data_IF_944007626721
#
_entry.id   IF_944007626721
#
_cell.length_a   1.000
_cell.length_b   1.000
_cell.length_c   1.000
_cell.angle_alpha   90.00
_cell.angle_beta   90.00
_cell.angle_gamma   90.00
#
_symmetry.space_group_name_H-M   'P 1'
#
loop_
_entity.id
_entity.type
_entity.pdbx_description
1 polymer ?
#
# COMPACT_ATOMS: atom_id res chain seq x y z
N UNK A 1 4.51 31.63 8.92
CA UNK A 1 3.67 30.24 9.72
C UNK A 1 2.47 30.00 8.12
N UNK A 2 2.50 28.48 7.50
CA UNK A 2 1.33 28.67 6.39
C UNK A 2 0.33 28.20 7.29
N UNK A 3 -0.79 28.61 6.17
CA UNK A 3 -2.33 28.22 6.36
C UNK A 3 -2.84 27.02 6.39
N UNK A 4 -3.10 26.45 7.88
CA UNK A 4 -3.77 25.44 8.27
C UNK A 4 -4.80 24.12 7.13
N UNK A 5 -4.97 25.43 6.41
CA UNK A 5 -6.46 25.03 5.10
C UNK A 5 -5.64 24.67 4.30
N UNK A 6 -4.31 25.41 3.56
CA UNK A 6 -3.36 24.96 2.38
C UNK A 6 -2.27 24.20 3.39
N UNK A 7 -2.03 23.84 4.20
CA UNK A 7 -1.76 22.45 4.30
C UNK A 7 -2.24 21.51 3.98
N UNK A 8 -3.83 20.93 4.46
CA UNK A 8 -4.56 19.76 4.15
C UNK A 8 -4.53 19.97 3.14
N UNK A 9 -4.75 20.81 2.62
CA UNK A 9 -4.79 20.63 0.71
C UNK A 9 -3.46 20.27 0.52
N UNK A 10 -2.46 19.71 0.62
CA UNK A 10 -1.29 19.29 0.28
C UNK A 10 -0.84 17.84 1.05
N UNK A 11 -1.74 17.77 1.96
CA UNK A 11 -1.82 16.50 2.27
C UNK A 11 -3.01 15.46 1.85
N UNK A 12 -4.38 16.11 1.14
CA UNK A 12 -5.37 15.54 0.74
C UNK A 12 -4.45 15.41 -1.09
N UNK A 13 -3.93 16.22 -1.55
CA UNK A 13 -3.50 16.02 -2.83
C UNK A 13 -1.85 14.79 -2.65
N UNK A 14 -1.23 14.97 -1.56
CA UNK A 14 -0.64 13.47 -1.60
C UNK A 14 -1.38 12.00 -1.52
N UNK A 15 -2.39 12.49 -1.06
CA UNK A 15 -3.31 11.03 -0.90
C UNK A 15 -3.31 10.83 -2.26
N UNK A 16 -4.11 11.95 -3.26
CA UNK A 16 -4.21 12.12 -4.39
C UNK A 16 -3.20 11.14 -5.24
N UNK A 17 -2.39 11.63 -5.40
CA UNK A 17 -1.19 11.19 -6.38
C UNK A 17 -0.85 9.43 -5.79
N UNK A 18 -0.76 9.13 -4.39
CA UNK A 18 -1.16 7.41 -4.20
C UNK A 18 -2.29 7.08 -4.93
N UNK A 19 -3.19 7.19 -4.69
CA UNK A 19 -4.53 6.94 -5.70
C UNK A 19 -4.34 6.76 -7.07
N UNK A 20 -3.84 7.66 -7.58
CA UNK A 20 -3.30 7.68 -9.31
C UNK A 20 -2.01 6.12 -9.71
N UNK A 21 -1.28 6.59 -8.74
CA UNK A 21 -0.15 5.41 -8.67
C UNK A 21 -0.87 4.01 -8.60
N UNK A 22 -2.08 3.65 -7.32
CA UNK A 22 -2.43 2.46 -7.33
C UNK A 22 -3.26 2.19 -8.00
N UNK A 23 -3.95 2.79 -9.11
CA UNK A 23 -4.58 2.59 -10.04
C UNK A 23 -4.00 2.47 -11.74
N UNK A 24 -2.62 2.60 -11.54
CA UNK A 24 -1.85 2.18 -12.64
C UNK A 24 -1.44 0.65 -12.79
N UNK A 25 -1.19 0.22 -11.16
CA UNK A 25 -1.52 -1.01 -10.90
C UNK A 25 -2.44 -1.75 -10.68
N UNK A 26 -3.21 -0.97 -10.90
CA UNK A 26 -4.75 -2.00 -11.39
C UNK A 26 -4.83 -2.96 -12.24
N UNK A 27 -4.27 -2.12 -13.56
CA UNK A 27 -4.09 -2.65 -14.40
C UNK A 27 -3.54 -3.98 -14.62
N UNK A 28 -2.39 -4.02 -13.95
CA UNK A 28 -1.75 -5.10 -13.77
C UNK A 28 -2.50 -6.50 -13.01
N UNK A 29 -3.01 -6.49 -12.04
CA UNK A 29 -3.60 -6.70 -10.76
C UNK A 29 -5.41 -7.40 -11.40
N UNK A 30 -5.76 -6.37 -12.28
CA UNK A 30 -7.50 -6.94 -13.02
C UNK A 30 -7.41 -7.83 -14.28
N UNK A 31 -5.68 -7.60 -14.69
CA UNK A 31 -5.50 -8.59 -16.13
C UNK A 31 -4.77 -10.41 -15.14
N UNK A 32 -4.52 -10.35 -13.64
CA UNK A 32 -3.94 -11.27 -13.36
C UNK A 32 -2.53 -11.78 -13.49
N UNK A 33 -1.79 -10.22 -13.50
CA UNK A 33 -0.71 -10.15 -14.18
C UNK A 33 0.14 -9.97 -12.43
N UNK A 34 1.58 -10.17 -12.43
CA UNK A 34 1.96 -10.18 -10.85
C UNK A 34 2.91 -8.99 -11.44
N UNK A 35 2.76 -8.19 -10.37
CA UNK A 35 3.45 -7.28 -9.95
C UNK A 35 5.09 -7.50 -10.52
N UNK A 36 5.89 -6.53 -10.79
CA UNK A 36 7.21 -6.48 -10.90
C UNK A 36 7.71 -6.37 -9.41
N UNK A 37 9.11 -6.96 -9.32
CA UNK A 37 9.64 -6.25 -8.01
C UNK A 37 9.89 -5.01 -8.20
N UNK A 38 10.41 -4.14 -8.93
CA UNK A 38 10.23 -2.72 -9.16
C UNK A 38 8.88 -1.94 -8.40
N UNK A 39 7.92 -2.67 -9.14
CA UNK A 39 6.44 -2.18 -8.65
C UNK A 39 6.06 -2.15 -7.35
N UNK A 40 6.58 -3.37 -7.00
CA UNK A 40 6.23 -3.97 -5.36
C UNK A 40 7.11 -3.13 -4.55
N UNK A 41 8.67 -2.67 -4.42
CA UNK A 41 9.82 -1.94 -4.09
C UNK A 41 8.84 -0.55 -4.25
N UNK A 42 8.79 0.19 -4.89
CA UNK A 42 7.61 1.41 -4.67
C UNK A 42 7.01 1.78 -4.71
N UNK A 43 6.01 0.74 -4.55
CA UNK A 43 4.68 0.53 -3.53
C UNK A 43 4.99 0.53 -2.15
N UNK A 44 5.75 0.05 -1.62
CA UNK A 44 6.37 -0.28 0.08
C UNK A 44 6.95 1.29 0.13
N UNK A 45 7.57 1.74 -1.17
CA UNK A 45 8.15 3.27 0.01
C UNK A 45 6.38 3.91 -0.41
N UNK A 46 5.97 4.20 -1.34
CA UNK A 46 5.09 4.90 -1.31
C UNK A 46 4.02 4.80 -0.26
N UNK A 47 3.90 3.61 -0.12
CA UNK A 47 2.88 3.32 1.73
C UNK A 47 3.79 3.63 2.58
N UNK A 48 5.10 3.77 2.95
CA UNK A 48 5.75 4.62 4.24
C UNK A 48 5.87 5.93 3.83
N UNK A 49 5.46 6.08 2.59
CA UNK A 49 5.78 8.17 2.51
C UNK A 49 3.52 8.34 3.07
N UNK A 50 3.26 7.68 2.73
CA UNK A 50 1.49 7.57 3.01
C UNK A 50 0.93 7.51 4.40
N UNK A 51 1.71 6.58 5.30
CA UNK A 51 1.30 6.13 6.57
C UNK A 51 0.95 7.21 7.59
N UNK A 52 2.38 8.27 7.69
CA UNK A 52 2.09 9.59 8.01
C UNK A 52 1.13 10.29 8.35
N UNK A 53 0.37 10.49 6.78
CA UNK A 53 -0.64 11.49 6.11
C UNK A 53 -2.02 11.43 6.81
N UNK A 54 -2.39 10.56 7.55
CA UNK A 54 -3.47 10.54 8.62
C UNK A 54 -3.94 11.10 10.15
N UNK A 55 -2.42 10.71 10.29
CA UNK A 55 -2.30 11.58 11.74
C UNK A 55 -1.57 13.27 11.50
N UNK A 56 -0.58 13.55 10.58
CA UNK A 56 -0.45 14.54 9.83
C UNK A 56 -1.83 15.59 9.51
N UNK A 57 -2.88 14.74 8.86
CA UNK A 57 -4.39 15.12 8.99
C UNK A 57 -4.90 16.01 9.67
N UNK A 58 -4.52 14.80 11.16
CA UNK A 58 -5.55 14.78 12.30
C UNK A 58 -5.38 16.26 12.96
N UNK A 59 -3.70 16.24 12.78
CA UNK A 59 -3.40 17.50 13.47
C UNK A 59 -3.54 18.73 12.78
N UNK A 60 -3.38 19.01 11.60
CA UNK A 60 -4.27 20.38 10.91
C UNK A 60 -5.39 20.43 11.19
N UNK A 61 -6.69 19.22 11.04
CA UNK A 61 -7.50 19.33 11.23
C UNK A 61 -8.05 19.66 12.29
N UNK A 62 -7.20 19.00 13.57
CA UNK A 62 -7.85 20.06 15.00
C UNK A 62 -7.31 21.28 15.18
N UNK A 63 -6.49 21.75 14.47
CA UNK A 63 -6.32 23.19 14.25
C UNK A 63 -7.12 24.40 13.49
N UNK A 64 -8.13 23.60 12.67
CA UNK A 64 -9.32 24.09 11.78
C UNK A 64 -10.31 23.88 12.55
N UNK A 65 -10.68 22.99 13.35
CA UNK A 65 -11.89 22.86 14.21
C UNK A 65 -11.63 23.92 15.23
N UNK A 66 -10.60 24.00 15.78
CA UNK A 66 -10.55 25.01 17.19
C UNK A 66 -10.77 26.38 16.31
N UNK A 67 -10.98 26.60 15.35
CA UNK A 67 -10.91 28.25 14.87
C UNK A 67 -12.73 27.99 13.38
N UNK A 68 -13.13 27.51 13.65
CA UNK A 68 -13.95 27.15 12.55
C UNK A 68 -15.42 27.20 12.96
N UNK A 69 -16.31 28.34 12.78
CA UNK A 69 -17.61 28.68 12.70
C UNK A 69 -18.19 27.52 12.35
N UNK A 70 -17.89 26.83 11.16
CA UNK A 70 -18.73 25.17 10.96
C UNK A 70 -18.32 24.22 11.01
N UNK A 71 -18.18 23.60 12.08
CA UNK A 71 -17.90 22.25 12.87
C UNK A 71 -18.48 20.96 11.73
N UNK A 72 -19.84 21.03 11.63
CA UNK A 72 -20.41 19.95 10.45
C UNK A 72 -19.50 19.65 9.38
N UNK A 73 -19.28 20.78 8.64
CA UNK A 73 -18.57 20.93 7.36
C UNK A 73 -17.50 20.41 7.61
N UNK A 74 -16.43 20.53 8.61
CA UNK A 74 -15.10 20.07 8.99
C UNK A 74 -15.12 18.22 9.61
N UNK A 75 -16.30 18.19 9.80
CA UNK A 75 -16.28 16.85 10.35
C UNK A 75 -16.50 15.94 9.00
N UNK A 76 -17.24 16.57 8.10
CA UNK A 76 -17.34 15.86 7.34
C UNK A 76 -16.32 15.45 6.19
N UNK A 77 -15.06 16.71 5.70
CA UNK A 77 -13.45 16.63 5.37
C UNK A 77 -12.81 15.47 5.97
N UNK A 78 -13.18 15.47 7.30
CA UNK A 78 -12.94 14.64 8.27
C UNK A 78 -12.63 12.87 7.96
N UNK A 79 -13.93 12.48 7.81
CA UNK A 79 -14.80 11.44 7.12
C UNK A 79 -14.45 10.64 5.98
N UNK A 80 -14.60 12.53 4.94
CA UNK A 80 -14.50 11.74 3.52
C UNK A 80 -12.72 11.73 3.92
N UNK A 81 -11.86 12.24 4.54
CA UNK A 81 -10.15 12.14 3.81
C UNK A 81 -10.00 10.50 4.64
N UNK A 82 -10.36 9.93 5.83
CA UNK A 82 -10.11 8.84 6.46
C UNK A 82 -10.58 7.40 5.92
N UNK A 83 -11.76 7.65 5.33
CA UNK A 83 -12.60 6.77 4.40
C UNK A 83 -11.76 7.11 3.22
N UNK A 84 -11.17 7.63 2.74
CA UNK A 84 -10.21 7.33 1.25
C UNK A 84 -9.07 7.15 1.60
N UNK A 85 -8.55 7.29 2.58
CA UNK A 85 -6.85 6.94 3.21
C UNK A 85 -7.34 5.45 3.62
N UNK A 86 -7.90 4.94 4.57
CA UNK A 86 -7.99 3.48 4.42
C UNK A 86 -8.56 2.66 3.68
N UNK A 87 -9.58 3.36 2.45
CA UNK A 87 -9.56 2.45 1.09
C UNK A 87 -8.65 2.08 0.65
N UNK A 88 -7.36 3.47 0.15
CA UNK A 88 -6.17 3.28 -0.36
C UNK A 88 -5.04 2.10 0.28
N UNK A 89 -5.31 2.59 1.62
CA UNK A 89 -4.15 1.54 2.35
C UNK A 89 -4.57 0.24 2.87
N UNK A 90 -5.63 0.14 2.58
CA UNK A 90 -6.45 -1.35 2.27
C UNK A 90 -5.52 -2.19 0.97
N UNK A 91 -5.90 -1.19 -0.32
CA UNK A 91 -5.74 -1.90 -1.77
C UNK A 91 -3.88 -2.13 -1.94
N UNK A 92 -3.59 -0.94 -1.22
CA UNK A 92 -1.80 -1.12 -1.74
C UNK A 92 -1.71 -2.73 -0.82
N UNK A 93 -2.13 -2.75 0.35
CA UNK A 93 -1.85 -4.00 1.22
C UNK A 93 -2.11 -4.87 0.82
N UNK A 94 -3.41 -5.38 0.18
CA UNK A 94 -3.35 -6.25 -0.69
C UNK A 94 -2.65 -6.36 -1.97
N UNK A 95 -1.90 -5.55 -2.71
CA UNK A 95 -1.34 -5.53 -3.75
C UNK A 95 0.26 -6.27 -3.23
N UNK A 96 0.43 -5.98 -2.16
CA UNK A 96 1.71 -6.19 -1.27
C UNK A 96 1.96 -7.60 -0.78
N UNK A 97 0.08 -8.25 0.04
CA UNK A 97 0.54 -9.28 0.22
C UNK A 97 0.20 -10.76 -0.66
N UNK A 98 -0.34 -10.35 -1.77
CA UNK A 98 -0.54 -11.24 -2.89
C UNK A 98 0.43 -11.39 -3.89
N UNK A 99 1.75 -10.91 -3.55
CA UNK A 99 3.03 -10.83 -4.09
C UNK A 99 3.97 -11.92 -3.18
N UNK A 100 3.92 -11.77 -1.83
CA UNK A 100 4.75 -12.35 -0.82
C UNK A 100 4.10 -13.77 -0.75
N UNK A 101 3.01 -13.46 -0.82
CA UNK A 101 2.10 -15.71 -1.18
C UNK A 101 2.96 -16.01 -2.95
N UNK A 102 2.88 -15.58 -3.40
CA UNK A 102 3.05 -15.53 -4.70
C UNK A 102 4.80 -16.29 -4.62
N UNK A 103 5.40 -15.62 -3.86
CA UNK A 103 6.98 -15.85 -3.71
C UNK A 103 6.97 -16.93 -2.82
N UNK A 104 5.79 -17.02 -1.53
CA UNK A 104 6.10 -18.53 -0.69
C UNK A 104 6.31 -19.43 -1.58
N UNK A 105 5.17 -19.70 -2.17
CA UNK A 105 4.71 -20.73 -3.50
C UNK A 105 5.59 -21.11 -3.92
N UNK A 106 6.41 -20.61 -4.89
CA UNK A 106 7.41 -20.44 -5.85
C UNK A 106 8.93 -21.05 -4.80
N UNK A 107 9.09 -20.84 -3.96
CA UNK A 107 10.19 -21.24 -2.94
C UNK A 107 9.73 -22.42 -2.71
N UNK A 108 8.63 -23.09 -2.34
CA UNK A 108 8.19 -23.89 -1.48
C UNK A 108 8.24 -25.30 -2.75
N UNK A 109 8.14 -24.72 -3.93
CA UNK A 109 8.15 -25.75 -4.66
C UNK A 109 9.67 -25.54 -5.70
N UNK A 110 10.15 -25.06 -5.45
CA UNK A 110 11.94 -24.54 -5.83
C UNK A 110 12.44 -25.62 -4.98
N UNK A 111 11.78 -25.95 -3.47
CA UNK A 111 12.39 -26.53 -2.59
C UNK A 111 12.05 -27.85 -2.84
N UNK A 112 10.73 -28.50 -2.64
CA UNK A 112 10.27 -29.40 -3.03
C UNK A 112 11.34 -30.11 -4.39
N UNK A 113 11.47 -29.68 -5.46
CA UNK A 113 12.03 -29.77 -6.64
C UNK A 113 13.27 -29.80 -5.94
N UNK A 114 14.06 -29.15 -5.28
CA UNK A 114 15.49 -29.41 -5.41
C UNK A 114 15.79 -30.91 -4.41
N UNK A 115 14.76 -30.83 -3.50
CA UNK A 115 14.69 -32.20 -2.65
C UNK A 115 14.34 -33.60 -3.70
N UNK A 116 13.35 -33.54 -4.38
CA UNK A 116 13.47 -34.95 -5.35
C UNK A 116 14.70 -35.12 -6.17
N UNK A 117 15.42 -33.79 -6.40
CA UNK A 117 16.71 -34.05 -7.53
C UNK A 117 17.38 -35.24 -6.26
N UNK A 118 17.99 -34.29 -5.34
CA UNK A 118 19.38 -34.80 -4.78
C UNK A 118 18.69 -35.95 -3.91
N UNK A 119 17.14 -36.72 -3.62
CA UNK A 119 16.99 -37.65 -3.35
C UNK A 119 16.88 -38.65 -3.93
N UNK A 120 16.90 -38.65 -5.13
CA UNK A 120 17.39 -38.80 -6.51
C UNK A 120 18.93 -39.77 -6.41
N UNK A 121 19.79 -38.73 -6.45
CA UNK A 121 21.17 -39.10 -6.26
C UNK A 121 21.51 -39.78 -5.28
N UNK A 122 21.25 -40.34 -4.29
CA UNK A 122 21.96 -41.11 -3.42
C UNK A 122 21.24 -42.19 -3.86
N UNK A 123 20.35 -42.29 -4.28
CA UNK A 123 19.27 -44.12 -4.68
C UNK A 123 20.54 -44.65 -5.60
N UNK A 124 20.42 -43.85 -6.62
CA UNK A 124 21.72 -44.41 -7.95
C UNK A 124 23.21 -44.60 -7.47
N UNK A 125 23.72 -44.04 -6.30
CA UNK A 125 24.99 -44.63 -5.57
C UNK A 125 24.93 -45.94 -4.85
N UNK A 126 24.30 -46.45 -4.51
CA UNK A 126 23.89 -47.37 -3.59
C UNK A 126 23.53 -48.60 -4.56
N UNK A 127 23.90 -48.94 -5.73
CA UNK A 127 23.84 -50.41 -6.34
C UNK A 127 25.06 -50.99 -7.08
#
# INVERSE_FOLDING_TARGET
>A
MMDPIKKRGQIKAKLTRFETYLNQLKIHVDNNMPLSVEDLTRLRMQVSTVEPLLNLFCDIQDQIENNSDNLENEYGETANFEERYFKLMSIANVYLSNSDESKAIVSREANAIKVAIFGLEIAIVQI
#
